data_IF_836937523787
#
_entry.id   IF_836937523787
#
_cell.length_a   1.000
_cell.length_b   1.000
_cell.length_c   1.000
_cell.angle_alpha   90.00
_cell.angle_beta   90.00
_cell.angle_gamma   90.00
#
_symmetry.space_group_name_H-M   'P 1'
#
loop_
_entity.id
_entity.type
_entity.pdbx_description
1 polymer ?
#
# COMPACT_ATOMS: atom_id res chain seq x y z
N UNK A 1 -40.11 -10.83 3.44
CA UNK A 1 -39.68 -11.90 3.02
C UNK A 1 -38.56 -11.52 4.66
N UNK A 2 -38.25 -11.36 5.36
CA UNK A 2 -37.29 -11.04 6.52
C UNK A 2 -35.99 -11.39 5.84
N UNK A 3 -35.23 -10.19 5.85
CA UNK A 3 -33.62 -9.90 5.83
C UNK A 3 -32.52 -9.77 6.74
N UNK A 4 -31.52 -10.33 5.81
CA UNK A 4 -30.65 -10.21 6.72
C UNK A 4 -29.72 -9.51 6.35
N UNK A 5 -29.15 -8.47 7.47
CA UNK A 5 -28.40 -7.07 6.91
C UNK A 5 -27.06 -7.18 7.66
N UNK A 6 -26.21 -8.17 7.62
CA UNK A 6 -25.06 -8.25 8.33
C UNK A 6 -23.63 -8.01 7.32
N UNK A 7 -23.79 -7.14 6.24
CA UNK A 7 -22.67 -6.91 5.46
C UNK A 7 -22.45 -5.56 5.75
N UNK A 8 -20.86 -5.78 6.21
CA UNK A 8 -20.55 -3.64 5.89
C UNK A 8 -19.78 -2.91 4.49
N UNK A 9 -20.88 -2.33 3.52
CA UNK A 9 -20.94 -2.09 2.48
C UNK A 9 -19.32 -1.08 2.85
N UNK A 10 -18.45 -0.75 3.89
CA UNK A 10 -17.15 -0.53 3.95
C UNK A 10 -17.35 0.99 3.21
N UNK A 11 -16.47 1.55 2.58
CA UNK A 11 -16.40 2.90 1.85
C UNK A 11 -17.53 3.18 1.09
N UNK A 12 -18.22 2.06 0.47
CA UNK A 12 -19.10 2.65 0.10
C UNK A 12 -20.90 2.94 0.86
N UNK A 13 -20.49 2.86 2.26
CA UNK A 13 -21.16 3.34 3.26
C UNK A 13 -21.29 4.88 3.84
N UNK A 14 -19.59 5.41 3.90
CA UNK A 14 -18.85 6.36 3.98
C UNK A 14 -20.04 7.40 3.32
N UNK A 15 -20.14 8.79 3.85
CA UNK A 15 -20.62 9.79 3.32
C UNK A 15 -19.91 10.55 2.65
N UNK A 16 -19.39 11.50 1.46
CA UNK A 16 -18.37 11.84 1.17
C UNK A 16 -18.07 12.72 2.17
N UNK A 17 -16.42 12.20 2.11
CA UNK A 17 -15.52 12.99 3.11
C UNK A 17 -15.73 14.33 3.15
N UNK A 18 -15.94 15.09 3.68
CA UNK A 18 -15.79 16.53 3.76
C UNK A 18 -14.42 17.00 3.86
N UNK A 19 -14.02 17.82 3.03
CA UNK A 19 -13.50 18.65 2.93
C UNK A 19 -12.54 20.01 4.66
N UNK A 20 -11.76 19.85 4.91
CA UNK A 20 -11.45 20.52 5.99
C UNK A 20 -12.05 22.36 5.79
N UNK A 21 -12.11 22.51 5.03
CA UNK A 21 -12.64 23.90 4.47
C UNK A 21 -14.66 24.20 4.19
N UNK A 22 -14.84 22.58 3.97
CA UNK A 22 -16.39 22.35 4.55
C UNK A 22 -17.08 22.25 6.11
N UNK A 23 -16.03 21.67 6.87
CA UNK A 23 -16.26 21.40 8.24
C UNK A 23 -15.75 22.83 8.69
N UNK A 24 -14.69 24.00 8.25
CA UNK A 24 -14.29 25.02 9.25
C UNK A 24 -15.99 25.95 8.12
N UNK A 25 -16.52 26.13 7.36
CA UNK A 25 -17.74 26.46 6.78
C UNK A 25 -19.02 26.23 7.27
N UNK A 26 -18.90 25.42 8.24
CA UNK A 26 -20.41 24.84 8.95
C UNK A 26 -20.80 25.98 10.19
N UNK A 27 -22.20 26.56 9.47
CA UNK A 27 -22.54 26.87 10.87
C UNK A 27 -22.62 26.39 12.35
N UNK A 28 -22.81 26.68 13.64
CA UNK A 28 -23.36 25.65 14.32
C UNK A 28 -24.82 25.63 13.90
N UNK A 29 -25.09 24.03 14.42
CA UNK A 29 -27.26 23.91 14.45
C UNK A 29 -27.59 23.20 12.96
N UNK A 30 -26.47 23.40 11.87
CA UNK A 30 -26.93 23.08 10.61
C UNK A 30 -27.04 21.86 10.53
N UNK A 31 -27.94 21.72 10.04
CA UNK A 31 -28.85 19.76 9.86
C UNK A 31 -27.57 19.29 8.43
N UNK A 32 -27.04 17.96 8.83
CA UNK A 32 -26.26 17.02 7.98
C UNK A 32 -27.13 16.49 6.84
N UNK A 33 -27.19 16.90 5.42
CA UNK A 33 -27.61 16.38 4.48
C UNK A 33 -26.59 15.40 3.94
N UNK A 34 -26.42 14.30 4.63
CA UNK A 34 -25.13 13.45 4.00
C UNK A 34 -26.15 12.28 3.95
N UNK A 35 -26.73 11.63 2.69
CA UNK A 35 -27.03 10.49 2.26
C UNK A 35 -25.97 10.04 2.09
N UNK A 36 -26.11 8.77 3.24
CA UNK A 36 -25.09 7.38 3.80
C UNK A 36 -25.68 6.40 2.27
N UNK A 37 -24.44 6.06 2.38
CA UNK A 37 -24.16 4.64 1.52
C UNK A 37 -25.58 3.95 1.38
N UNK A 38 -25.87 3.08 0.31
CA UNK A 38 -26.44 1.62 0.19
C UNK A 38 -26.33 0.46 1.18
N UNK A 39 -26.69 0.21 1.67
CA UNK A 39 -26.40 -1.92 2.70
C UNK A 39 -27.25 -2.61 1.71
N UNK A 40 -26.83 -3.73 1.85
CA UNK A 40 -26.84 -4.80 0.92
C UNK A 40 -27.58 -5.49 2.02
N UNK A 41 -28.85 -6.11 1.46
CA UNK A 41 -29.71 -7.14 2.33
C UNK A 41 -30.11 -7.98 1.75
N UNK A 42 -30.07 -9.63 2.26
CA UNK A 42 -29.81 -10.77 1.96
C UNK A 42 -31.06 -11.06 2.28
N UNK A 43 -31.99 -12.14 1.18
CA UNK A 43 -33.19 -12.83 2.01
C UNK A 43 -32.77 -14.03 2.84
N UNK A 44 -33.55 -13.47 4.21
CA UNK A 44 -32.94 -14.56 4.68
C UNK A 44 -33.25 -16.23 4.81
N UNK A 45 -34.02 -16.60 4.01
CA UNK A 45 -33.89 -17.83 3.55
C UNK A 45 -33.27 -18.33 2.62
N UNK A 46 -32.10 -17.61 1.71
CA UNK A 46 -30.70 -17.59 1.12
C UNK A 46 -29.84 -17.94 1.82
N UNK A 47 -30.02 -17.06 3.40
CA UNK A 47 -28.80 -17.19 4.45
C UNK A 47 -28.84 -19.18 5.38
N UNK A 48 -29.64 -19.64 5.09
CA UNK A 48 -30.20 -20.79 5.80
C UNK A 48 -28.94 -22.07 5.22
N UNK A 49 -28.70 -22.59 5.73
CA UNK A 49 -27.70 -24.07 6.01
C UNK A 49 -28.35 -25.08 5.04
N UNK A 50 -26.85 -24.88 4.01
CA UNK A 50 -27.17 -25.84 2.61
C UNK A 50 -27.37 -25.28 1.02
N UNK A 51 -27.94 -23.34 0.89
CA UNK A 51 -28.22 -23.01 0.38
C UNK A 51 -26.90 -22.88 -0.76
N UNK A 52 -27.37 -22.36 -1.68
CA UNK A 52 -26.15 -21.69 -2.42
C UNK A 52 -25.22 -20.54 -2.28
N UNK A 53 -25.93 -19.83 -1.77
CA UNK A 53 -25.54 -18.65 -1.20
C UNK A 53 -24.50 -18.92 -0.04
N UNK A 54 -25.16 -19.77 0.99
CA UNK A 54 -23.88 -20.16 2.31
C UNK A 54 -23.19 -20.71 2.04
N UNK A 55 -23.61 -21.74 1.42
CA UNK A 55 -21.93 -22.66 0.59
C UNK A 55 -21.26 -21.60 -0.21
N UNK A 56 -21.84 -20.53 -0.60
CA UNK A 56 -20.49 -19.76 -1.41
C UNK A 56 -19.64 -18.87 0.02
N UNK A 57 -20.99 -18.37 0.42
CA UNK A 57 -20.50 -17.61 1.81
C UNK A 57 -19.15 -18.35 2.50
N UNK A 58 -19.41 -19.44 3.04
CA UNK A 58 -18.57 -20.30 3.53
C UNK A 58 -17.24 -20.52 2.70
N UNK A 59 -17.19 -20.95 1.95
CA UNK A 59 -15.91 -21.33 0.70
C UNK A 59 -15.13 -19.67 0.56
N UNK A 60 -16.13 -18.43 0.62
CA UNK A 60 -15.27 -17.35 0.54
C UNK A 60 -14.89 -16.31 1.44
N UNK A 61 -15.47 -16.74 3.03
CA UNK A 61 -15.13 -16.11 4.24
C UNK A 61 -15.48 -17.26 5.12
N UNK A 62 -14.32 -18.18 5.52
CA UNK A 62 -14.44 -19.33 5.95
C UNK A 62 -14.37 -19.26 7.56
N UNK A 63 -13.81 -17.97 8.02
CA UNK A 63 -13.74 -17.46 9.22
C UNK A 63 -13.88 -16.06 9.57
N UNK A 64 -14.04 -15.65 10.51
CA UNK A 64 -14.35 -14.67 11.21
C UNK A 64 -14.50 -13.20 10.64
N UNK A 65 -12.73 -13.22 10.71
CA UNK A 65 -11.74 -12.19 9.82
C UNK A 65 -11.97 -12.13 8.40
N UNK A 66 -11.81 -13.09 7.84
CA UNK A 66 -12.29 -13.30 6.37
C UNK A 66 -13.75 -12.75 5.17
N UNK A 67 -14.02 -13.07 6.56
CA UNK A 67 -15.59 -12.67 6.11
C UNK A 67 -15.71 -10.61 6.14
N UNK A 68 -14.97 -9.95 7.14
CA UNK A 68 -15.14 -8.69 6.71
C UNK A 68 -14.10 -8.39 5.09
N UNK A 69 -13.10 -8.87 5.11
CA UNK A 69 -12.64 -9.05 3.83
C UNK A 69 -13.51 -9.59 2.63
N UNK A 70 -13.67 -10.35 2.88
CA UNK A 70 -14.61 -10.81 1.67
C UNK A 70 -15.71 -10.24 1.36
N UNK A 71 -16.63 -9.39 2.40
CA UNK A 71 -17.44 -8.36 2.32
C UNK A 71 -16.95 -7.16 0.87
N UNK A 72 -15.51 -6.81 1.31
CA UNK A 72 -15.24 -5.43 1.14
C UNK A 72 -14.71 -6.24 -0.72
N UNK A 73 -13.74 -7.16 -0.73
CA UNK A 73 -14.00 -7.55 -2.38
C UNK A 73 -15.01 -7.88 -3.05
N UNK A 74 -16.01 -8.10 -2.09
CA UNK A 74 -17.79 -8.34 -2.87
C UNK A 74 -17.84 -6.82 -3.36
N UNK A 75 -17.37 -5.56 -2.81
CA UNK A 75 -17.42 -4.17 -2.64
C UNK A 75 -16.59 -3.88 -3.66
N UNK A 76 -15.64 -4.45 -4.13
CA UNK A 76 -14.51 -3.63 -5.13
C UNK A 76 -15.09 -2.32 -5.76
N UNK A 77 -14.95 -1.47 -5.91
CA UNK A 77 -15.17 -0.08 -6.83
C UNK A 77 -13.90 -1.01 -8.10
N UNK A 78 -14.87 -0.86 -9.49
CA UNK A 78 -13.87 -0.96 -10.81
C UNK A 78 -12.78 0.05 -10.25
N UNK A 79 -11.85 0.17 -10.76
CA UNK A 79 -10.69 1.33 -10.59
C UNK A 79 -11.10 2.03 -11.43
N UNK A 80 -10.78 3.57 -11.77
CA UNK A 80 -10.76 4.36 -12.06
C UNK A 80 -10.03 4.30 -13.72
N UNK A 81 -9.96 3.47 -14.54
CA UNK A 81 -9.67 2.91 -15.62
C UNK A 81 -10.43 2.82 -17.11
N UNK A 82 -10.43 3.74 -17.86
CA UNK A 82 -11.64 3.91 -19.09
C UNK A 82 -11.69 2.56 -19.54
N UNK A 83 -12.75 2.00 -19.68
CA UNK A 83 -13.04 0.72 -20.29
C UNK A 83 -12.69 -0.27 -20.02
N UNK A 84 -12.43 -0.68 -18.23
CA UNK A 84 -12.47 -1.60 -17.45
C UNK A 84 -13.72 -1.85 -16.47
N UNK A 85 -13.93 -2.99 -16.01
CA UNK A 85 -15.02 -3.54 -15.30
C UNK A 85 -14.45 -4.07 -13.88
N UNK A 86 -15.32 -4.50 -13.37
CA UNK A 86 -14.56 -5.35 -12.01
C UNK A 86 -13.88 -6.60 -11.71
N UNK A 87 -14.64 -7.39 -12.95
CA UNK A 87 -13.69 -8.65 -13.57
C UNK A 87 -12.44 -8.27 -13.92
N UNK A 88 -12.16 -7.23 -14.52
CA UNK A 88 -10.85 -6.87 -15.23
C UNK A 88 -9.57 -7.36 -14.30
N UNK A 89 -9.83 -6.98 -13.12
CA UNK A 89 -8.97 -7.31 -11.94
C UNK A 89 -8.62 -9.04 -11.30
N UNK A 90 -9.61 -9.66 -11.94
CA UNK A 90 -9.73 -10.99 -11.02
C UNK A 90 -8.62 -11.76 -12.16
N UNK A 91 -7.78 -12.80 -11.57
CA UNK A 91 -7.01 -13.81 -11.78
C UNK A 91 -7.61 -14.77 -11.53
N UNK A 92 -8.22 -15.65 -12.82
CA UNK A 92 -9.11 -16.68 -12.63
C UNK A 92 -8.52 -18.08 -13.48
N UNK A 93 -8.54 -19.06 -12.93
CA UNK A 93 -8.44 -20.72 -13.31
C UNK A 93 -7.15 -21.28 -12.77
N UNK A 94 -6.64 -21.77 -13.10
CA UNK A 94 -5.28 -22.92 -11.66
C UNK A 94 -4.34 -22.26 -11.93
N UNK A 95 -3.62 -21.79 -11.20
CA UNK A 95 -1.95 -21.67 -10.92
C UNK A 95 -1.50 -21.89 -9.23
N UNK A 96 -0.30 -22.06 -9.41
CA UNK A 96 0.42 -22.25 -8.25
C UNK A 96 0.98 -21.00 -7.84
N UNK A 97 0.34 -21.07 -6.15
CA UNK A 97 1.44 -20.08 -5.36
C UNK A 97 1.70 -20.85 -4.32
N UNK A 98 2.81 -20.41 -4.08
CA UNK A 98 4.06 -20.43 -2.93
C UNK A 98 3.91 -19.33 -1.96
N UNK A 99 3.82 -19.69 -0.70
CA UNK A 99 3.53 -19.59 0.87
C UNK A 99 4.69 -19.86 1.37
N UNK A 100 5.53 -18.96 1.80
CA UNK A 100 6.56 -18.50 2.20
C UNK A 100 6.30 -18.65 3.90
N UNK A 101 7.23 -19.29 4.65
CA UNK A 101 6.60 -18.72 5.95
C UNK A 101 7.74 -17.75 6.56
N UNK A 102 7.14 -16.95 8.18
CA UNK A 102 8.16 -16.07 8.19
C UNK A 102 9.26 -16.75 8.64
N UNK A 103 10.51 -15.80 8.69
CA UNK A 103 11.68 -16.17 8.90
C UNK A 103 12.26 -15.13 10.07
N UNK A 104 13.62 -15.88 11.09
CA UNK A 104 14.14 -15.14 11.80
C UNK A 104 15.12 -14.28 11.08
N UNK A 105 15.32 -12.60 11.95
CA UNK A 105 15.59 -11.58 11.86
C UNK A 105 16.96 -12.08 10.73
N UNK A 106 17.62 -11.39 10.22
CA UNK A 106 19.01 -11.85 8.96
C UNK A 106 18.76 -13.04 8.35
N UNK A 107 18.11 -14.09 8.20
CA UNK A 107 18.09 -15.10 7.11
C UNK A 107 18.03 -14.79 5.91
N UNK A 108 18.43 -15.13 5.40
CA UNK A 108 18.34 -14.80 4.18
C UNK A 108 17.47 -15.21 3.04
N UNK A 109 16.87 -14.70 1.98
CA UNK A 109 15.49 -15.28 1.22
C UNK A 109 15.74 -16.26 0.62
N UNK A 110 15.00 -17.24 0.33
CA UNK A 110 15.56 -18.25 -0.88
C UNK A 110 14.62 -18.34 -1.65
N UNK A 111 13.79 -16.56 -1.72
CA UNK A 111 13.31 -17.03 -3.44
C UNK A 111 14.56 -14.98 -3.43
N UNK A 112 15.40 -15.12 -4.66
CA UNK A 112 15.94 -14.26 -4.70
C UNK A 112 16.02 -13.74 -6.25
N UNK A 113 15.85 -12.22 -6.57
CA UNK A 113 15.60 -11.70 -7.91
C UNK A 113 16.75 -11.23 -8.68
N UNK A 114 16.52 -11.54 -9.59
CA UNK A 114 18.05 -11.35 -10.48
C UNK A 114 17.56 -10.68 -11.52
N UNK A 115 18.31 -9.50 -12.06
CA UNK A 115 17.75 -8.25 -12.80
C UNK A 115 18.89 -8.72 -14.01
N UNK A 116 19.07 -8.12 -15.18
CA UNK A 116 19.94 -7.89 -16.29
C UNK A 116 21.23 -7.00 -15.75
N UNK A 117 21.00 -6.08 -14.98
CA UNK A 117 21.44 -5.03 -14.30
C UNK A 117 22.07 -5.56 -12.71
N UNK A 118 21.77 -6.87 -12.60
CA UNK A 118 22.64 -7.53 -11.58
C UNK A 118 21.13 -7.83 -10.40
N UNK A 119 21.81 -8.31 -9.07
CA UNK A 119 20.78 -8.77 -8.10
C UNK A 119 19.65 -7.62 -7.63
N UNK A 120 18.85 -8.10 -7.79
CA UNK A 120 17.26 -7.37 -7.11
C UNK A 120 17.44 -7.75 -5.51
N UNK A 121 17.48 -6.01 -5.03
CA UNK A 121 17.28 -6.51 -3.38
C UNK A 121 16.13 -6.71 -2.58
N UNK A 122 14.79 -6.54 -3.43
CA UNK A 122 13.67 -6.63 -3.26
C UNK A 122 13.55 -8.50 -2.53
N UNK A 123 12.34 -8.31 -1.76
CA UNK A 123 11.79 -9.81 -1.35
C UNK A 123 10.61 -9.76 -0.90
N UNK A 124 10.01 -10.96 -0.70
CA UNK A 124 8.71 -10.86 -0.16
C UNK A 124 9.13 -11.21 1.22
N UNK A 125 7.88 -10.35 2.02
CA UNK A 125 7.76 -10.06 3.63
C UNK A 125 6.72 -9.04 4.17
N UNK A 126 5.81 -9.83 5.38
CA UNK A 126 4.58 -9.14 5.22
C UNK A 126 3.81 -8.98 4.06
N UNK A 127 3.48 -10.24 3.63
CA UNK A 127 1.88 -9.23 2.78
C UNK A 127 2.95 -8.88 1.51
N UNK A 128 4.08 -8.28 1.37
CA UNK A 128 4.46 -8.18 0.03
C UNK A 128 5.17 -9.49 -0.58
N UNK A 129 4.69 -9.39 -1.84
CA UNK A 129 5.14 -11.11 -2.84
C UNK A 129 5.31 -10.37 -4.26
N UNK A 130 5.66 -11.57 -5.24
CA UNK A 130 5.75 -11.32 -6.24
C UNK A 130 5.11 -12.15 -7.29
N UNK A 131 4.44 -11.60 -8.53
CA UNK A 131 3.65 -12.59 -9.42
C UNK A 131 4.67 -12.79 -10.61
N UNK A 132 4.57 -13.45 -11.76
CA UNK A 132 5.36 -13.63 -12.84
C UNK A 132 4.49 -12.80 -13.59
N UNK A 133 5.18 -12.22 -14.78
CA UNK A 133 4.85 -10.98 -15.53
C UNK A 133 3.57 -12.12 -16.27
N UNK A 134 3.75 -13.13 -16.88
CA UNK A 134 2.84 -14.22 -17.94
C UNK A 134 1.82 -14.64 -16.91
N UNK A 135 1.98 -14.51 -15.80
CA UNK A 135 0.21 -14.76 -14.97
C UNK A 135 -0.22 -13.50 -14.51
N UNK A 136 0.46 -12.64 -14.33
CA UNK A 136 -0.03 -11.28 -14.04
C UNK A 136 -1.02 -10.47 -15.24
N UNK A 137 -0.46 -10.67 -16.14
CA UNK A 137 -0.74 -10.47 -18.03
C UNK A 137 -2.68 -10.71 -17.99
N UNK A 138 -2.52 -12.17 -17.04
CA UNK A 138 -3.94 -12.63 -17.66
C UNK A 138 -5.31 -11.93 -16.86
N UNK A 139 -4.82 -11.17 -15.96
CA UNK A 139 -5.70 -10.23 -15.94
C UNK A 139 -5.70 -8.33 -16.78
N UNK A 140 -7.21 -7.93 -17.21
CA UNK A 140 -7.14 -7.07 -18.13
C UNK A 140 -6.35 -6.24 -17.99
N UNK A 141 -6.93 -5.17 -16.35
CA UNK A 141 -5.96 -4.29 -16.36
C UNK A 141 -4.30 -4.23 -15.88
N UNK A 142 -3.95 -5.44 -15.18
CA UNK A 142 -2.73 -5.34 -15.11
C UNK A 142 -1.65 -5.52 -16.63
N UNK A 143 -2.36 -6.24 -17.80
CA UNK A 143 -1.90 -5.99 -18.93
C UNK A 143 -1.76 -4.56 -19.82
N UNK A 144 -2.65 -3.68 -19.78
CA UNK A 144 -2.99 -2.42 -19.91
C UNK A 144 -1.85 -2.38 -18.92
N UNK A 145 -2.06 -1.79 -17.74
CA UNK A 145 -0.48 -1.21 -16.88
C UNK A 145 1.01 -1.75 -17.31
N UNK A 146 1.21 -2.69 -17.80
CA UNK A 146 2.81 -3.34 -18.53
C UNK A 146 2.18 -3.24 -20.23
N UNK A 147 1.20 -3.10 -20.74
CA UNK A 147 1.38 -2.56 -22.36
C UNK A 147 0.76 -1.83 -22.84
N UNK A 148 0.90 -0.30 -22.67
CA UNK A 148 0.06 0.68 -23.06
C UNK A 148 -0.65 0.71 -24.53
N UNK A 149 -1.73 0.32 -24.79
CA UNK A 149 -2.10 0.28 -25.84
C UNK A 149 -2.35 1.54 -26.53
N UNK A 150 -2.04 2.60 -26.73
CA UNK A 150 -2.68 4.12 -27.10
C UNK A 150 -3.74 4.53 -26.13
N UNK A 151 -4.35 3.71 -25.43
CA UNK A 151 -5.39 4.20 -23.98
C UNK A 151 -4.70 5.41 -23.19
N UNK A 152 -5.52 5.80 -22.69
CA UNK A 152 -5.57 6.82 -21.46
C UNK A 152 -4.53 5.85 -20.52
N UNK A 153 -2.98 6.31 -19.95
CA UNK A 153 -2.23 5.56 -19.09
C UNK A 153 -2.70 5.48 -17.66
N UNK A 154 -2.35 4.15 -17.81
CA UNK A 154 -2.59 4.03 -15.93
C UNK A 154 -2.14 4.76 -14.82
N UNK A 155 -3.08 5.20 -13.89
CA UNK A 155 -2.18 6.24 -12.81
C UNK A 155 -1.65 5.93 -11.76
N UNK A 156 -0.26 6.13 -11.60
CA UNK A 156 0.57 5.24 -10.79
C UNK A 156 -0.11 5.68 -9.55
N UNK A 157 -0.23 5.13 -8.44
CA UNK A 157 -0.47 5.18 -7.03
C UNK A 157 0.57 6.67 -6.61
N UNK A 158 -0.24 7.52 -6.14
CA UNK A 158 0.38 8.62 -5.39
C UNK A 158 0.58 9.74 -6.38
N UNK A 159 0.44 9.37 -7.62
CA UNK A 159 0.89 10.28 -8.70
C UNK A 159 1.09 11.79 -8.34
N UNK A 160 1.66 12.50 -8.41
CA UNK A 160 2.31 14.04 -8.32
C UNK A 160 1.05 14.62 -6.59
N UNK A 161 0.95 13.70 -5.75
CA UNK A 161 0.36 14.02 -4.64
C UNK A 161 1.41 13.72 -3.51
N UNK A 162 1.40 15.26 -3.14
CA UNK A 162 2.14 15.18 -1.60
C UNK A 162 1.52 15.01 -0.83
N UNK A 163 2.02 14.69 0.21
CA UNK A 163 1.07 14.31 1.94
C UNK A 163 1.92 14.67 2.86
N UNK A 164 1.06 15.82 3.81
CA UNK A 164 1.92 16.34 4.85
C UNK A 164 2.21 15.64 5.87
N UNK A 165 3.46 15.51 6.52
CA UNK A 165 3.75 14.83 7.63
C UNK A 165 3.04 15.52 8.61
N UNK A 166 1.89 14.39 9.38
CA UNK A 166 1.14 14.85 10.33
C UNK A 166 1.72 15.48 11.61
N UNK A 167 1.56 16.22 12.59
CA UNK A 167 2.27 16.93 13.53
C UNK A 167 2.59 16.19 14.69
N UNK A 168 1.60 14.82 14.69
CA UNK A 168 1.94 13.20 15.51
C UNK A 168 3.38 13.05 15.05
N UNK A 169 4.00 13.22 14.01
CA UNK A 169 5.22 12.55 13.55
C UNK A 169 5.81 12.69 13.82
N UNK A 170 5.83 14.78 14.41
CA UNK A 170 7.32 15.11 14.54
C UNK A 170 7.26 15.46 16.25
N UNK A 171 6.38 15.09 17.19
CA UNK A 171 6.50 14.52 18.67
C UNK A 171 6.86 14.01 19.16
N UNK A 172 7.70 13.25 18.33
CA UNK A 172 8.75 12.33 18.92
C UNK A 172 9.78 12.43 18.91
N UNK A 173 10.55 13.34 18.40
CA UNK A 173 11.66 14.26 18.31
C UNK A 173 12.26 15.42 19.18
N UNK A 174 13.15 15.43 20.18
CA UNK A 174 13.71 16.28 20.93
C UNK A 174 13.12 18.23 20.12
N UNK A 175 12.86 18.90 20.99
CA UNK A 175 13.11 19.62 19.83
C UNK A 175 14.58 20.72 20.16
N UNK A 176 14.66 20.72 18.90
CA UNK A 176 15.44 21.82 17.81
C UNK A 176 15.08 23.02 17.00
N UNK A 177 16.23 24.16 17.72
CA UNK A 177 15.97 25.23 17.64
C UNK A 177 16.63 25.36 15.71
N UNK A 178 17.64 24.44 15.36
CA UNK A 178 17.80 24.65 13.71
C UNK A 178 17.16 23.80 13.18
N UNK A 179 15.91 22.92 13.52
CA UNK A 179 15.14 22.32 12.52
C UNK A 179 13.73 22.97 13.02
N UNK A 180 13.46 24.03 13.80
CA UNK A 180 12.72 24.50 14.21
C UNK A 180 12.86 25.63 12.87
N UNK A 181 14.25 26.33 12.87
CA UNK A 181 14.68 27.37 11.89
C UNK A 181 14.10 26.85 10.46
N UNK A 182 14.50 25.51 10.26
CA UNK A 182 14.57 24.97 8.71
C UNK A 182 13.31 24.73 8.53
N UNK A 183 12.51 24.30 9.25
CA UNK A 183 10.40 24.35 9.12
C UNK A 183 10.50 26.00 9.04
N UNK A 184 10.62 26.91 9.29
CA UNK A 184 10.41 28.21 9.16
C UNK A 184 10.62 28.71 7.77
N UNK A 185 11.78 28.44 7.02
CA UNK A 185 12.65 28.36 5.90
C UNK A 185 11.84 27.81 4.99
N UNK A 186 11.37 26.79 5.07
CA UNK A 186 10.39 26.18 4.45
C UNK A 186 8.91 26.82 4.30
N UNK A 187 8.47 26.72 5.71
CA UNK A 187 7.05 27.61 5.50
C UNK A 187 7.34 28.87 4.55
N UNK A 188 8.15 29.60 4.44
CA UNK A 188 8.44 30.97 3.89
C UNK A 188 8.22 31.06 3.10
N UNK A 189 9.52 29.99 2.33
CA UNK A 189 9.66 29.90 0.79
C UNK A 189 8.25 29.17 0.25
N UNK A 190 7.37 27.80 0.92
CA UNK A 190 6.21 27.65 0.90
C UNK A 190 5.13 29.18 0.04
N UNK A 191 4.71 29.71 1.50
CA UNK A 191 3.87 31.07 1.33
C UNK A 191 4.58 32.19 0.30
N UNK A 192 5.70 32.22 0.14
CA UNK A 192 5.95 33.05 -0.97
C UNK A 192 5.69 32.52 -2.68
N UNK A 193 5.71 31.05 -2.75
CA UNK A 193 5.76 30.55 -3.91
C UNK A 193 4.05 30.81 -4.30
N UNK A 194 3.31 31.02 -3.41
CA UNK A 194 1.77 31.00 -3.46
C UNK A 194 1.21 32.43 -4.42
N UNK A 195 0.46 31.75 -5.75
CA UNK A 195 -0.04 33.05 -6.28
C UNK A 195 -1.19 33.62 -5.53
N UNK A 196 -1.60 33.11 -4.62
CA UNK A 196 -2.39 33.68 -3.66
C UNK A 196 -2.83 33.98 -2.49
N UNK A 197 -3.42 35.21 -2.23
CA UNK A 197 -2.77 35.93 -0.78
C UNK A 197 -3.47 35.35 0.06
N UNK A 198 -4.10 34.89 0.20
CA UNK A 198 -5.45 34.30 1.14
C UNK A 198 -5.00 32.73 1.45
N UNK A 199 -4.93 32.51 2.31
CA UNK A 199 -4.66 30.78 3.29
C UNK A 199 -6.34 30.41 3.26
N UNK A 200 -6.51 29.01 3.24
CA UNK A 200 -7.32 28.24 3.28
C UNK A 200 -7.17 28.06 4.58
N UNK A 201 -8.33 28.08 5.93
CA UNK A 201 -8.19 27.33 7.04
C UNK A 201 -7.43 25.83 6.99
N UNK A 202 -7.29 25.00 6.16
CA UNK A 202 -6.50 23.77 6.36
C UNK A 202 -5.33 24.28 5.84
N UNK A 203 -4.24 24.98 4.93
CA UNK A 203 -4.00 25.20 4.82
C UNK A 203 -2.59 26.12 6.04
N UNK A 204 -3.65 27.31 6.88
CA UNK A 204 -2.89 27.74 7.51
C UNK A 204 -2.71 26.70 8.70
N UNK A 205 -3.63 25.99 9.02
CA UNK A 205 -3.47 24.78 9.96
C UNK A 205 -1.88 24.17 9.81
N UNK A 206 -1.97 23.52 9.12
CA UNK A 206 -0.60 22.68 8.32
C UNK A 206 0.49 23.62 8.32
N UNK A 207 0.37 24.94 7.79
CA UNK A 207 1.71 25.78 7.86
C UNK A 207 1.80 26.15 9.20
N UNK A 208 1.02 26.84 10.42
CA UNK A 208 1.23 26.30 11.73
C UNK A 208 1.50 25.20 12.45
N UNK A 209 1.44 23.70 12.23
CA UNK A 209 1.65 22.45 12.59
C UNK A 209 2.66 21.65 12.22
N UNK A 210 2.76 22.02 10.89
CA UNK A 210 3.99 20.96 10.12
C UNK A 210 4.82 21.90 9.21
N UNK A 211 5.27 23.04 9.24
CA UNK A 211 5.73 24.06 8.32
C UNK A 211 5.78 23.37 6.79
N UNK A 212 4.49 23.01 6.41
CA UNK A 212 4.51 22.31 4.99
C UNK A 212 5.55 21.39 4.64
N UNK A 213 5.86 20.45 5.54
CA UNK A 213 6.97 19.66 5.11
C UNK A 213 6.10 18.26 4.52
N UNK A 214 5.99 18.76 3.23
CA UNK A 214 5.38 17.65 2.06
C UNK A 214 6.25 16.48 2.06
N UNK A 215 5.88 15.32 1.93
CA UNK A 215 6.45 14.51 0.93
C UNK A 215 5.54 13.39 0.02
N UNK A 216 6.47 13.06 -1.26
CA UNK A 216 5.65 11.96 -1.99
C UNK A 216 4.56 11.24 -0.55
N UNK A 217 3.02 11.29 -1.21
CA UNK A 217 3.06 9.33 -1.34
C UNK A 217 3.24 8.69 -1.48
N UNK A 218 3.75 7.84 -0.83
CA UNK A 218 4.46 6.02 -1.75
C UNK A 218 3.70 4.72 -0.98
N UNK A 219 4.35 3.68 -1.36
CA UNK A 219 4.20 2.53 -0.98
C UNK A 219 5.60 2.07 -0.41
N UNK A 220 6.30 1.94 0.74
CA UNK A 220 7.50 1.13 0.87
C UNK A 220 7.31 -0.45 0.43
N UNK A 221 8.35 -0.85 -0.13
CA UNK A 221 8.20 -2.26 -0.51
C UNK A 221 9.32 -2.75 0.23
N UNK A 222 9.60 -4.30 1.48
CA UNK A 222 10.80 -5.00 1.64
C UNK A 222 11.70 -5.01 1.03
N UNK A 223 13.08 -4.28 1.36
CA UNK A 223 14.35 -5.02 0.91
C UNK A 223 14.56 -5.83 1.99
N UNK A 224 16.06 -6.35 1.60
CA UNK A 224 17.28 -7.81 2.16
C UNK A 224 17.83 -6.82 3.25
N UNK A 225 18.63 -5.72 2.23
CA UNK A 225 20.10 -5.02 2.71
C UNK A 225 19.98 -3.67 3.26
N UNK A 226 18.79 -3.74 4.02
CA UNK A 226 18.67 -2.35 5.20
C UNK A 226 18.99 -1.23 3.95
N UNK A 227 18.75 -0.85 2.73
CA UNK A 227 18.70 0.24 2.37
C UNK A 227 16.59 0.56 1.28
N UNK A 228 17.14 1.63 1.16
CA UNK A 228 15.72 2.64 0.71
C UNK A 228 16.14 2.44 -0.72
N UNK A 229 15.16 2.02 -1.93
CA UNK A 229 15.50 2.25 -3.18
C UNK A 229 14.29 3.39 -3.57
N UNK A 230 14.87 4.06 -4.53
CA UNK A 230 13.59 5.04 -5.19
C UNK A 230 13.68 4.87 -6.60
N UNK A 231 12.34 5.28 -7.11
CA UNK A 231 12.40 4.97 -8.45
C UNK A 231 12.20 6.44 -8.96
N UNK A 232 12.78 6.76 -10.48
CA UNK A 232 12.84 8.37 -10.83
C UNK A 232 11.26 9.15 -10.61
N UNK A 233 10.39 8.58 -10.41
CA UNK A 233 9.21 9.09 -9.88
C UNK A 233 8.79 9.88 -8.78
N UNK A 234 9.84 9.27 -7.68
CA UNK A 234 9.68 9.70 -6.84
C UNK A 234 11.20 10.31 -5.77
N UNK A 235 12.09 10.35 -6.76
CA UNK A 235 13.53 10.88 -6.45
C UNK A 235 13.50 11.95 -6.02
N UNK A 236 13.27 12.86 -6.46
CA UNK A 236 13.33 14.76 -6.81
C UNK A 236 13.22 14.81 -4.94
N UNK A 237 12.38 14.45 -4.38
CA UNK A 237 12.22 14.74 -3.09
C UNK A 237 12.99 13.91 -1.89
N UNK A 238 13.62 12.23 -2.00
CA UNK A 238 14.18 11.33 -1.27
C UNK A 238 15.26 11.18 -1.80
N UNK A 239 15.95 11.54 -2.52
CA UNK A 239 17.54 11.20 -2.76
C UNK A 239 18.33 12.34 -3.10
N UNK A 240 17.87 13.14 -2.13
CA UNK A 240 18.83 14.84 -1.56
C UNK A 240 20.10 14.06 -0.77
N UNK A 241 21.52 15.16 -0.50
CA UNK A 241 22.15 14.79 0.52
C UNK A 241 21.61 14.56 1.85
N UNK A 242 20.41 15.12 2.09
CA UNK A 242 19.73 14.65 3.08
C UNK A 242 19.24 13.50 3.69
N UNK A 243 19.15 12.76 5.11
CA UNK A 243 18.57 11.62 5.11
C UNK A 243 16.86 11.37 4.50
N UNK A 244 15.86 10.31 4.43
CA UNK A 244 15.20 10.06 4.58
C UNK A 244 14.08 9.82 6.02
N UNK A 245 12.97 10.14 6.14
CA UNK A 245 12.38 9.58 6.96
C UNK A 245 11.29 8.93 6.48
N UNK A 246 10.81 7.68 6.61
CA UNK A 246 9.76 6.90 6.11
C UNK A 246 8.62 6.89 7.20
N UNK A 247 7.13 7.00 7.28
CA UNK A 247 6.50 7.05 7.96
C UNK A 247 5.17 6.24 7.88
N UNK A 248 4.63 5.40 8.89
CA UNK A 248 3.25 5.35 8.37
C UNK A 248 2.60 5.65 9.56
N UNK A 249 0.85 5.49 9.74
CA UNK A 249 0.43 6.05 10.43
C UNK A 249 -0.66 5.22 11.49
N UNK A 250 -0.13 4.86 12.74
CA UNK A 250 -0.16 6.05 13.38
C UNK A 250 1.23 6.25 13.30
N UNK A 251 1.36 7.56 12.81
CA UNK A 251 3.04 8.04 12.56
C UNK A 251 3.69 8.46 14.32
N UNK A 252 3.61 7.47 14.76
CA UNK A 252 4.64 7.04 16.30
C UNK A 252 6.13 6.11 15.84
N UNK A 253 6.93 6.47 17.03
CA UNK A 253 8.29 6.04 16.90
C UNK A 253 8.16 4.90 16.33
N UNK A 254 8.00 3.55 16.39
CA UNK A 254 7.52 2.35 16.08
C UNK A 254 7.14 2.02 14.41
N UNK A 255 6.81 3.35 13.99
CA UNK A 255 6.20 3.27 12.00
C UNK A 255 7.33 4.55 11.82
N UNK A 256 8.07 4.79 12.62
CA UNK A 256 9.06 6.24 11.83
C UNK A 256 10.04 5.71 11.68
N UNK A 257 10.46 5.78 10.28
CA UNK A 257 12.03 4.69 10.16
C UNK A 257 12.57 5.64 9.56
N UNK A 258 13.93 6.54 9.76
CA UNK A 258 14.95 7.15 9.36
C UNK A 258 15.55 6.42 8.26
N UNK A 259 16.45 6.63 7.61
CA UNK A 259 17.14 6.28 6.71
C UNK A 259 18.46 7.28 6.17
N UNK A 260 19.57 6.80 6.51
CA UNK A 260 20.98 7.85 5.75
C UNK A 260 21.15 7.76 4.89
N UNK A 261 21.78 9.51 3.92
CA UNK A 261 21.52 9.69 2.94
C UNK A 261 22.25 8.67 1.94
N UNK A 262 23.60 8.18 2.26
CA UNK A 262 24.26 6.78 2.23
C UNK A 262 23.24 5.37 2.05
N UNK A 263 22.23 5.18 2.75
CA UNK A 263 21.09 4.62 2.66
C UNK A 263 20.19 4.21 1.14
N UNK A 264 19.99 5.61 1.30
CA UNK A 264 19.09 5.74 -0.08
C UNK A 264 19.88 5.53 -1.77
N UNK A 265 19.06 5.19 -2.37
CA UNK A 265 19.66 4.52 -3.63
C UNK A 265 18.25 4.76 -4.82
N UNK A 266 19.14 6.17 -5.50
CA UNK A 266 17.70 5.90 -6.70
C UNK A 266 18.56 5.49 -7.91
N UNK A 267 17.16 5.25 -8.88
CA UNK A 267 17.44 4.54 -10.41
C UNK A 267 18.25 5.83 -11.13
N UNK A 268 18.14 7.36 -10.84
CA UNK A 268 18.88 8.10 -11.43
C UNK A 268 20.74 7.53 -11.09
N UNK A 269 20.97 7.10 -10.06
CA UNK A 269 22.04 6.65 -9.72
C UNK A 269 23.10 5.63 -10.61
N UNK A 270 22.24 4.91 -11.74
CA UNK A 270 22.41 3.38 -12.24
C UNK A 270 21.96 2.31 -11.25
N UNK A 271 21.60 2.21 -10.19
CA UNK A 271 21.32 1.34 -8.89
C UNK A 271 20.03 0.66 -9.40
N UNK A 272 20.91 -1.05 -9.87
CA UNK A 272 19.35 -1.84 -10.18
C UNK A 272 17.77 -2.61 -10.07
N UNK A 273 18.06 -2.48 -8.51
CA UNK A 273 16.92 -2.52 -7.59
C UNK A 273 16.12 -1.21 -7.65
N UNK A 274 16.39 0.19 -8.03
CA UNK A 274 15.96 1.27 -8.16
C UNK A 274 15.32 0.97 -9.48
N UNK A 275 16.19 0.78 -10.52
CA UNK A 275 15.40 1.04 -11.73
C UNK A 275 15.09 -0.41 -12.25
N UNK A 276 14.34 -1.46 -11.64
CA UNK A 276 13.18 -2.24 -11.66
C UNK A 276 12.11 -1.76 -10.99
N UNK A 277 12.36 -1.05 -9.75
CA UNK A 277 11.08 -0.14 -9.24
C UNK A 277 10.25 0.69 -10.54
N UNK A 278 11.05 1.55 -11.23
CA UNK A 278 10.91 2.40 -12.02
C UNK A 278 9.98 1.63 -13.14
N UNK A 279 10.39 0.13 -13.50
CA UNK A 279 9.38 -0.33 -14.41
C UNK A 279 8.29 -1.49 -13.88
N UNK A 280 8.31 -1.61 -12.83
CA UNK A 280 7.30 -2.79 -12.38
C UNK A 280 6.29 -2.23 -11.99
N UNK A 281 5.05 -2.87 -12.60
CA UNK A 281 3.99 -2.81 -11.61
C UNK A 281 3.58 -3.47 -10.31
N UNK A 282 2.76 -2.99 -9.83
CA UNK A 282 2.55 -2.80 -8.24
C UNK A 282 0.73 -3.45 -7.89
N UNK A 283 0.60 -4.06 -7.41
CA UNK A 283 -0.75 -3.87 -7.22
C UNK A 283 -1.33 -4.59 -5.65
N UNK A 284 -2.60 -4.04 -4.82
CA UNK A 284 -3.05 -4.60 -3.83
C UNK A 284 -3.81 -6.04 -4.37
N UNK A 285 -3.58 -7.13 -3.77
CA UNK A 285 -4.36 -8.46 -3.15
C UNK A 285 -4.84 -8.81 -2.45
N UNK A 286 -5.68 -9.76 -2.66
CA UNK A 286 -6.54 -10.51 -1.34
C UNK A 286 -6.59 -11.74 -2.08
N UNK A 287 -5.84 -12.72 -0.74
CA UNK A 287 -6.25 -14.26 -1.29
C UNK A 287 -7.06 -15.22 -0.31
N UNK A 288 -7.71 -15.78 -0.48
CA UNK A 288 -8.54 -17.18 0.45
C UNK A 288 -7.86 -18.36 -0.28
N UNK A 289 -7.29 -19.09 0.62
CA UNK A 289 -6.71 -20.18 0.56
C UNK A 289 -7.59 -20.98 1.19
N UNK A 290 -8.38 -22.18 0.40
CA UNK A 290 -8.67 -23.55 1.49
C UNK A 290 -8.03 -24.44 0.73
N UNK A 291 -6.97 -25.33 2.09
CA UNK A 291 -6.70 -26.65 1.68
C UNK A 291 -7.76 -27.92 2.16
N UNK A 292 -8.40 -27.99 1.14
CA UNK A 292 -9.04 -29.27 1.26
C UNK A 292 -8.36 -30.71 0.91
N UNK A 293 -9.27 -31.16 2.34
CA UNK A 293 -8.63 -32.27 2.30
C UNK A 293 -9.67 -33.62 1.65
N UNK A 294 -10.31 -33.26 1.03
CA UNK A 294 -10.70 -33.93 -0.57
C UNK A 294 -11.20 -33.28 -1.71
N UNK A 295 -12.38 -33.16 -2.28
CA UNK A 295 -12.97 -32.91 -3.36
C UNK A 295 -14.03 -31.85 -3.34
N UNK A 296 -14.22 -32.14 -2.09
CA UNK A 296 -14.97 -30.56 -2.08
C UNK A 296 -14.47 -29.96 -0.43
N UNK A 297 -14.63 -28.54 0.15
CA UNK A 297 -14.42 -28.28 0.98
C UNK A 297 -15.27 -28.99 2.07
N UNK A 298 -14.54 -29.48 3.18
CA UNK A 298 -14.98 -29.74 4.12
C UNK A 298 -15.22 -28.64 5.39
N UNK A 299 -15.68 -28.81 6.48
CA UNK A 299 -16.14 -27.69 7.31
C UNK A 299 -14.78 -27.63 8.04
N UNK A 300 -14.05 -27.96 8.16
CA UNK A 300 -13.01 -28.29 9.11
C UNK A 300 -11.57 -27.93 8.27
N UNK A 301 -11.90 -27.72 6.93
CA UNK A 301 -10.54 -27.52 6.05
C UNK A 301 -9.84 -26.15 6.69
N UNK A 302 -8.69 -26.60 6.65
CA UNK A 302 -7.53 -25.23 7.05
C UNK A 302 -7.86 -24.01 6.41
N UNK A 303 -8.19 -23.01 6.41
CA UNK A 303 -8.03 -21.83 5.33
C UNK A 303 -7.51 -20.59 5.47
N UNK A 304 -6.81 -20.12 4.32
CA UNK A 304 -5.19 -19.35 5.00
C UNK A 304 -5.63 -17.58 3.87
N UNK A 305 -5.56 -16.81 4.33
CA UNK A 305 -6.21 -15.46 4.43
C UNK A 305 -4.63 -14.33 4.28
N UNK A 306 -4.39 -14.09 3.27
CA UNK A 306 -3.58 -12.98 2.89
C UNK A 306 -3.62 -11.68 1.97
N UNK A 307 -3.66 -10.77 2.72
CA UNK A 307 -3.57 -9.34 1.67
C UNK A 307 -1.91 -8.49 1.84
N UNK A 308 -1.96 -8.35 0.69
CA UNK A 308 -0.89 -7.43 1.00
C UNK A 308 -0.78 -6.66 -1.01
N UNK A 309 0.96 -6.60 -1.17
CA UNK A 309 0.90 -6.14 -2.36
C UNK A 309 2.13 -6.78 -3.32
N UNK A 310 1.41 -7.61 -4.46
CA UNK A 310 1.98 -7.81 -5.44
C UNK A 310 2.91 -7.28 -6.26
N UNK A 311 4.17 -6.91 -6.65
CA UNK A 311 5.01 -7.18 -7.81
C UNK A 311 5.07 -7.79 -8.78
N UNK A 312 4.64 -6.98 -9.96
CA UNK A 312 4.98 -7.99 -11.07
C UNK A 312 6.02 -7.93 -11.18
N UNK A 313 6.74 -9.59 -11.93
CA UNK A 313 8.07 -9.21 -11.98
C UNK A 313 8.13 -10.06 -13.11
N UNK A 314 9.17 -10.00 -14.50
CA UNK A 314 9.35 -10.43 -15.51
C UNK A 314 10.02 -11.46 -15.71
N UNK A 315 9.16 -12.78 -16.03
CA UNK A 315 9.75 -14.51 -16.30
C UNK A 315 11.36 -14.33 -16.29
N UNK A 316 11.73 -13.64 -17.60
CA UNK A 316 13.41 -13.94 -17.25
C UNK A 316 14.07 -13.83 -15.78
N UNK A 317 12.92 -12.84 -14.85
CA UNK A 317 13.56 -12.67 -13.39
C UNK A 317 13.74 -13.28 -12.58
N UNK A 318 13.07 -14.62 -12.78
CA UNK A 318 12.39 -15.20 -12.18
C UNK A 318 13.24 -16.23 -11.56
N UNK A 319 13.34 -16.54 -10.32
CA UNK A 319 14.58 -17.60 -9.57
C UNK A 319 13.96 -18.76 -9.58
N UNK A 320 15.05 -19.19 -10.86
CA UNK A 320 15.31 -20.76 -11.59
C UNK A 320 15.85 -21.84 -10.63
N UNK A 321 16.21 -21.78 -9.58
CA UNK A 321 16.88 -22.63 -8.20
C UNK A 321 16.11 -22.15 -7.07
N UNK A 322 15.05 -21.75 -7.03
CA UNK A 322 14.10 -21.52 -6.01
C UNK A 322 13.52 -22.64 -5.79
N UNK A 323 13.08 -23.32 -4.49
CA UNK A 323 12.52 -25.04 -4.50
C UNK A 323 11.27 -24.55 -4.71
N UNK A 324 10.44 -23.12 -5.41
CA UNK A 324 9.41 -22.63 -5.69
C UNK A 324 9.29 -22.55 -6.95
N UNK A 325 10.59 -22.69 -8.16
CA UNK A 325 10.30 -22.56 -9.04
C UNK A 325 9.61 -23.01 -10.28
N UNK A 326 8.56 -23.94 -9.90
CA UNK A 326 7.00 -24.18 -10.50
C UNK A 326 6.27 -23.25 -10.00
N UNK A 327 6.50 -22.22 -9.25
CA UNK A 327 5.39 -21.54 -9.42
C UNK A 327 5.07 -20.40 -9.42
N UNK A 328 4.12 -20.14 -9.75
CA UNK A 328 3.83 -18.87 -10.25
C UNK A 328 3.78 -17.22 -9.48
N UNK A 329 3.86 -17.57 -8.64
CA UNK A 329 3.29 -15.94 -7.26
C UNK A 329 4.36 -16.85 -6.07
N UNK A 330 4.92 -15.85 -5.46
CA UNK A 330 5.13 -16.04 -4.08
C UNK A 330 4.89 -15.09 -3.24
N UNK A 331 4.72 -15.26 -1.91
CA UNK A 331 4.51 -14.49 -1.08
C UNK A 331 4.30 -15.11 0.24
N UNK A 332 5.42 -13.82 1.02
CA UNK A 332 5.67 -14.55 2.38
C UNK A 332 4.07 -14.01 3.38
N UNK A 333 3.72 -14.85 3.90
CA UNK A 333 2.74 -15.00 5.41
C UNK A 333 3.21 -14.95 6.39
N UNK A 334 2.55 -13.96 7.56
CA UNK A 334 2.84 -14.31 8.88
C UNK A 334 1.94 -15.90 9.61
N UNK A 335 2.97 -16.48 9.77
CA UNK A 335 2.76 -17.79 10.49
C UNK A 335 1.22 -17.83 10.79
N UNK A 336 0.09 -18.84 10.62
CA UNK A 336 -1.14 -18.99 10.74
C UNK A 336 -0.97 -19.25 12.34
N UNK A 337 -0.94 -18.09 12.82
CA UNK A 337 -1.44 -17.95 14.51
C UNK A 337 -2.71 -18.40 14.15
N UNK A 338 -3.49 -19.47 14.93
CA UNK A 338 -4.52 -19.93 15.37
C UNK A 338 -5.21 -18.93 16.47
N UNK A 339 -6.30 -17.92 15.80
CA UNK A 339 -6.64 -16.49 16.63
C UNK A 339 -5.79 -15.68 16.89
N UNK A 340 -6.46 -13.98 16.64
CA UNK A 340 -5.89 -12.73 17.24
C UNK A 340 -4.93 -12.31 16.86
N UNK A 341 -4.25 -11.95 15.44
CA UNK A 341 -3.28 -11.20 15.02
C UNK A 341 -3.60 -10.40 13.75
N UNK A 342 -3.81 -8.94 14.00
CA UNK A 342 -4.44 -7.92 12.80
C UNK A 342 -3.06 -7.82 12.19
N UNK A 343 -3.23 -8.08 11.17
CA UNK A 343 -1.66 -8.11 10.27
C UNK A 343 -2.32 -7.23 9.63
N UNK A 344 -0.80 -5.80 8.92
CA UNK A 344 -1.10 -4.47 8.58
C UNK A 344 -1.59 -4.77 6.81
N UNK A 345 -2.88 -4.36 7.13
CA UNK A 345 -2.56 -3.90 5.29
C UNK A 345 -2.08 -2.78 4.82
N UNK A 346 -1.51 -2.93 3.64
CA UNK A 346 -1.09 -1.49 2.46
C UNK A 346 -1.47 -0.15 2.72
N UNK A 347 -0.88 0.61 3.84
CA UNK A 347 -1.08 2.27 3.99
C UNK A 347 -0.37 2.84 3.74
N UNK A 348 -0.98 3.87 2.91
CA UNK A 348 -0.02 4.73 2.06
C UNK A 348 0.90 5.68 2.93
N UNK A 349 2.24 5.52 2.66
CA UNK A 349 3.20 6.18 3.35
C UNK A 349 4.03 7.74 3.02
N UNK A 350 4.17 8.77 4.07
CA UNK A 350 4.60 10.11 3.74
C UNK A 350 6.58 9.62 3.77
N UNK A 351 6.82 10.38 3.00
CA UNK A 351 8.70 10.24 3.07
C UNK A 351 8.93 11.82 2.93
N UNK A 352 9.94 12.15 3.77
CA UNK A 352 10.38 13.48 3.59
C UNK A 352 11.77 13.86 3.90
N UNK A 353 12.76 14.08 3.03
CA UNK A 353 14.26 14.64 3.54
C UNK A 353 14.00 16.21 3.88
N UNK A 354 15.43 16.04 4.84
CA UNK A 354 15.82 17.25 5.46
C UNK A 354 17.68 16.88 5.38
N UNK A 355 17.37 18.76 4.85
CA UNK A 355 19.08 19.12 4.44
C UNK A 355 19.87 19.45 5.77
N UNK A 356 21.28 18.40 5.50
CA UNK A 356 22.28 18.94 6.24
C UNK A 356 22.86 20.00 6.14
N UNK A 357 23.33 20.88 7.51
CA UNK A 357 23.80 22.23 7.53
C UNK A 357 25.01 22.11 7.49
N UNK A 358 25.52 22.63 6.33
CA UNK A 358 27.38 22.53 6.20
C UNK A 358 27.67 24.09 6.85
N UNK A 359 28.71 23.80 8.13
CA UNK A 359 29.35 24.81 8.35
C UNK A 359 30.41 24.05 9.22
N UNK A 360 31.62 24.36 9.23
CA UNK A 360 33.08 23.64 9.83
C UNK A 360 33.11 24.52 11.19
N UNK A 361 33.79 24.28 11.80
CA UNK A 361 34.63 24.57 12.89
C UNK A 361 35.10 23.32 13.60
N UNK A 362 36.71 22.24 13.40
CA UNK A 362 37.90 22.30 14.16
C UNK A 362 38.62 22.91 13.96
N UNK A 363 39.68 23.54 14.64
CA UNK A 363 40.10 23.08 15.70
C UNK A 363 40.43 23.93 16.71
N UNK A 364 40.18 24.27 17.97
CA UNK A 364 41.10 23.59 19.10
C UNK A 364 40.62 23.24 20.03
#
# INVERSE_FOLDING_TARGET
>A
MPYRMDLFGGSKLKAPQKTLAQLAARLPGAADEATGGKLLAIPYADTAPGTAFEQLARAWAPFKEAYYYTQRRGFAAPPDIAGLGPHDYALEGAFRLSLLPDRPAGAAHPFRLAGPDGPIALRPHDGCGFIRASLAERMPAIARALRPDGAAPVRVFGQDKRTSVPASALQHYPRSAAVAEETREKAEAWLGSRKQPRLTAEELFRTVTSGHIDGPGAVAVPSGDGRLYVPTLKSETLTGDGGVLVGRSPYDKPNLRPFAAGQVRSARDGDATAAFLDRCVAFQYSFNVAHKSGQRLAADDPTLFAKGILIVVPDQMWPADSPNKRSSTAISTATPLSSSATGPGSTSMCASSTRRSRRAARPR
#
